data_IF_118135329477
#
_entry.id   IF_118135329477
#
_cell.length_a   1.000
_cell.length_b   1.000
_cell.length_c   1.000
_cell.angle_alpha   90.00
_cell.angle_beta   90.00
_cell.angle_gamma   90.00
#
_symmetry.space_group_name_H-M   'P 1'
#
loop_
_entity.id
_entity.type
_entity.pdbx_description
1 polymer ?
#
# COMPACT_ATOMS: atom_id res chain seq x y z
N UNK A 1 -11.16 -8.50 -2.56
CA UNK A 1 -10.06 -9.36 -1.36
C UNK A 1 -9.00 -9.03 -1.73
N UNK A 2 -8.01 -7.90 -0.75
CA UNK A 2 -7.18 -7.53 -1.25
C UNK A 2 -6.80 -6.97 0.07
N UNK A 3 -6.98 -6.99 1.41
CA UNK A 3 -6.78 -6.72 2.46
C UNK A 3 -5.90 -7.83 3.28
N UNK A 4 -4.83 -7.58 3.71
CA UNK A 4 -3.87 -8.51 4.53
C UNK A 4 -3.32 -7.71 5.72
N UNK A 5 -3.71 -8.92 6.68
CA UNK A 5 -3.03 -8.49 8.46
C UNK A 5 -1.99 -8.84 8.61
N UNK A 6 -1.02 -7.94 8.88
CA UNK A 6 0.14 -8.60 9.69
C UNK A 6 0.45 -8.04 10.87
N UNK A 7 0.87 -7.57 11.67
CA UNK A 7 1.29 -7.22 12.39
C UNK A 7 0.12 -6.54 13.24
N UNK A 8 -0.82 -7.40 13.53
CA UNK A 8 -2.11 -6.77 14.28
C UNK A 8 -2.81 -8.34 15.60
N UNK A 9 -2.98 -7.82 16.70
CA UNK A 9 -3.61 -8.53 17.50
C UNK A 9 -4.85 -8.28 18.04
N UNK A 10 -5.88 -9.63 18.46
CA UNK A 10 -7.03 -9.28 18.61
C UNK A 10 -7.30 -9.05 20.17
N UNK A 11 -7.55 -8.05 20.76
CA UNK A 11 -8.06 -7.69 22.37
C UNK A 11 -9.27 -7.03 22.43
N UNK A 12 -10.29 -7.96 23.17
CA UNK A 12 -11.19 -7.74 23.76
C UNK A 12 -12.76 -7.66 22.21
N UNK A 13 -12.23 -8.44 21.16
CA UNK A 13 -12.73 -8.56 19.93
C UNK A 13 -12.37 -7.35 18.79
N UNK A 14 -11.46 -6.45 19.17
CA UNK A 14 -11.58 -5.52 18.15
C UNK A 14 -9.74 -5.85 17.99
N UNK A 15 -9.24 -5.31 16.81
CA UNK A 15 -8.05 -5.22 15.64
C UNK A 15 -7.35 -4.51 16.73
N UNK A 16 -6.19 -4.51 17.32
CA UNK A 16 -5.21 -3.78 17.47
C UNK A 16 -3.58 -3.95 16.69
N UNK A 17 -2.99 -2.41 16.86
CA UNK A 17 -1.88 -2.91 16.09
C UNK A 17 -1.14 -3.38 17.30
N UNK A 18 0.13 -4.10 16.65
CA UNK A 18 0.71 -5.11 17.40
C UNK A 18 2.09 -4.95 16.85
N UNK A 19 2.66 -4.12 15.77
CA UNK A 19 3.76 -3.46 15.64
C UNK A 19 4.00 -2.92 14.28
N UNK A 20 4.84 -2.68 13.77
CA UNK A 20 5.38 -2.12 12.31
C UNK A 20 4.96 -2.79 11.17
N UNK A 21 4.23 -2.27 10.22
CA UNK A 21 3.62 -3.49 8.97
C UNK A 21 2.43 -3.90 9.68
N UNK A 22 1.51 -3.34 10.18
CA UNK A 22 -0.12 -3.77 10.36
C UNK A 22 -1.09 -4.01 9.58
N UNK A 23 -1.23 -3.79 8.35
CA UNK A 23 -1.93 -4.07 7.50
C UNK A 23 -1.33 -3.98 5.87
N UNK A 24 -1.96 -4.47 4.61
CA UNK A 24 -1.31 -3.62 3.54
C UNK A 24 -2.74 -4.38 2.70
N UNK A 25 -2.70 -3.23 1.73
CA UNK A 25 -4.09 -3.56 0.74
C UNK A 25 -3.19 -3.92 -0.75
N UNK A 26 -3.86 -4.87 -1.59
CA UNK A 26 -2.96 -5.00 -2.84
C UNK A 26 -4.55 -4.70 -3.86
N UNK A 27 -4.27 -3.59 -4.64
CA UNK A 27 -4.95 -2.90 -5.72
C UNK A 27 -4.09 -4.17 -7.22
N UNK A 28 -4.94 -4.65 -7.87
CA UNK A 28 -5.15 -5.68 -8.58
C UNK A 28 -5.56 -5.07 -10.00
N UNK A 29 -4.81 -4.95 -11.21
CA UNK A 29 -5.39 -4.27 -12.55
C UNK A 29 -4.74 -4.62 -13.63
N UNK A 30 -5.02 -4.24 -15.21
CA UNK A 30 -4.42 -4.52 -16.46
C UNK A 30 -3.11 -3.41 -15.96
N UNK A 31 -3.10 -2.44 -15.97
CA UNK A 31 -1.64 -1.29 -15.54
C UNK A 31 -1.82 -1.02 -14.21
N UNK A 32 -0.54 -0.35 -13.95
CA UNK A 32 -0.06 -0.34 -12.86
C UNK A 32 -0.78 1.25 -11.82
N UNK A 33 -0.93 2.06 -12.81
CA UNK A 33 -2.17 3.47 -12.81
C UNK A 33 -3.36 3.03 -12.26
N UNK A 34 -4.03 1.84 -12.77
CA UNK A 34 -5.11 1.87 -12.03
C UNK A 34 -5.04 0.33 -10.49
N UNK A 35 -4.28 -0.14 -10.68
CA UNK A 35 -3.94 -0.65 -10.00
C UNK A 35 -3.68 -0.04 -8.57
N UNK A 36 -2.58 0.93 -8.30
CA UNK A 36 -2.43 2.13 -7.57
C UNK A 36 -3.78 2.92 -6.95
N UNK A 37 -4.64 3.10 -8.14
CA UNK A 37 -5.84 3.78 -7.44
C UNK A 37 -6.50 3.01 -6.57
N UNK A 38 -6.81 1.75 -7.02
CA UNK A 38 -7.71 0.58 -6.20
C UNK A 38 -6.53 0.34 -4.51
N UNK A 39 -5.47 0.27 -4.77
CA UNK A 39 -4.87 0.21 -3.45
C UNK A 39 -5.03 1.47 -2.29
N UNK A 40 -4.75 2.63 -3.09
CA UNK A 40 -4.68 3.91 -2.53
C UNK A 40 -6.07 4.19 -2.08
N UNK A 41 -7.28 3.99 -2.76
CA UNK A 41 -8.18 4.24 -2.11
C UNK A 41 -9.08 3.13 -0.78
N UNK A 42 -9.04 1.83 -0.98
CA UNK A 42 -8.57 0.73 -0.04
C UNK A 42 -8.17 1.46 1.30
N UNK A 43 -6.74 1.20 1.12
CA UNK A 43 -6.07 1.51 2.03
C UNK A 43 -6.81 2.96 2.85
N UNK A 44 -6.49 3.61 2.41
CA UNK A 44 -7.40 5.13 2.65
C UNK A 44 -8.69 5.08 3.78
N UNK A 45 -9.74 3.95 3.66
CA UNK A 45 -10.57 3.77 4.40
C UNK A 45 -10.15 3.02 5.47
N UNK A 46 -9.04 2.87 5.61
CA UNK A 46 -8.40 2.18 7.24
C UNK A 46 -8.04 3.31 7.97
N UNK A 47 -8.90 3.26 9.20
CA UNK A 47 -8.60 4.40 10.18
C UNK A 47 -8.07 3.71 11.38
N UNK A 48 -7.24 4.39 11.82
CA UNK A 48 -6.66 4.43 13.00
C UNK A 48 -5.31 5.45 13.35
N UNK A 49 -4.69 5.03 14.42
CA UNK A 49 -2.49 5.65 14.55
C UNK A 49 -1.82 5.59 13.05
N UNK A 50 -2.18 4.63 11.56
CA UNK A 50 -1.92 4.70 11.13
C UNK A 50 -1.61 5.75 10.26
N UNK A 51 -0.07 5.07 9.17
CA UNK A 51 -0.05 5.84 7.96
C UNK A 51 0.53 4.94 6.93
N UNK A 52 0.58 5.50 5.59
CA UNK A 52 0.64 4.45 4.77
C UNK A 52 1.59 5.55 3.49
N UNK A 53 2.15 4.95 2.59
CA UNK A 53 2.74 6.14 1.07
C UNK A 53 1.83 6.47 0.41
N UNK A 54 1.44 7.07 -0.31
CA UNK A 54 0.58 7.65 -1.05
C UNK A 54 1.57 7.82 -2.71
N UNK A 55 2.73 7.42 -2.70
CA UNK A 55 3.34 7.27 -3.70
C UNK A 55 3.44 5.90 -4.31
N UNK A 56 3.25 5.23 -3.73
CA UNK A 56 3.26 3.78 -4.14
C UNK A 56 2.99 3.52 -5.83
N UNK A 57 3.49 3.02 -6.75
CA UNK A 57 2.97 2.90 -8.12
C UNK A 57 2.24 4.09 -8.87
N UNK A 58 2.78 5.42 -8.64
CA UNK A 58 2.58 6.12 -9.16
C UNK A 58 2.97 6.62 -10.63
N UNK A 59 2.61 7.04 -11.60
CA UNK A 59 3.46 7.41 -12.27
C UNK A 59 4.56 8.32 -12.48
N UNK A 60 4.99 9.23 -11.51
CA UNK A 60 6.54 10.17 -11.18
C UNK A 60 7.07 8.89 -10.69
N UNK A 61 6.87 8.22 -9.71
CA UNK A 61 7.85 6.81 -9.24
C UNK A 61 8.10 5.87 -9.86
N UNK A 62 6.98 5.14 -10.56
CA UNK A 62 7.75 4.53 -11.78
C UNK A 62 8.58 5.14 -12.96
N UNK A 63 8.60 6.68 -13.50
CA UNK A 63 9.28 6.62 -14.78
C UNK A 63 10.59 7.23 -14.14
N UNK A 64 10.67 7.77 -12.33
CA UNK A 64 12.04 7.89 -11.91
C UNK A 64 12.81 6.47 -11.48
N UNK A 65 12.34 5.46 -12.06
CA UNK A 65 12.58 3.94 -11.76
C UNK A 65 13.49 3.63 -12.87
N UNK A 66 12.43 3.71 -14.25
CA UNK A 66 12.40 3.76 -15.84
C UNK A 66 13.90 4.65 -15.65
N UNK A 67 14.23 5.93 -15.59
CA UNK A 67 15.17 6.93 -15.73
C UNK A 67 16.43 6.41 -14.99
N UNK A 68 16.34 6.09 -13.71
CA UNK A 68 17.08 5.11 -12.94
C UNK A 68 18.15 4.33 -13.82
N UNK A 69 16.86 2.93 -14.41
CA UNK A 69 17.98 1.85 -14.55
C UNK A 69 18.18 2.68 -16.31
N UNK A 70 17.87 3.16 -16.94
CA UNK A 70 18.48 3.82 -18.30
C UNK A 70 19.62 4.19 -18.04
N UNK A 71 20.18 5.73 -16.84
CA UNK A 71 21.20 5.86 -16.21
C UNK A 71 22.12 5.02 -16.03
N UNK A 72 21.96 3.94 -15.66
CA UNK A 72 23.32 2.93 -15.10
C UNK A 72 23.36 2.15 -16.48
N UNK A 73 22.93 2.14 -17.85
CA UNK A 73 23.93 1.72 -18.85
C UNK A 73 24.13 2.79 -19.62
#
# INVERSE_FOLDING_TARGET
DGLFYASVDIQNGKLVEAGSRTVAVVGIADIITNAEKIAEKEISSVTGPLFHRKDIGTDAVVQERIEHMNSLR
#
